data_IF_455299359562
#
_entry.id   IF_455299359562
#
_cell.length_a   1.000
_cell.length_b   1.000
_cell.length_c   1.000
_cell.angle_alpha   90.00
_cell.angle_beta   90.00
_cell.angle_gamma   90.00
#
_symmetry.space_group_name_H-M   'P 1'
#
loop_
_entity.id
_entity.type
_entity.pdbx_description
1 polymer ?
#
# COMPACT_ATOMS: atom_id res chain seq x y z
N UNK A 1 10.72 8.15 5.04
CA UNK A 1 10.42 6.93 3.66
C UNK A 1 9.29 5.70 4.44
N UNK A 2 7.94 5.90 3.68
CA UNK A 2 6.88 5.02 3.88
C UNK A 2 6.54 4.06 2.95
N UNK A 3 5.89 2.89 3.51
CA UNK A 3 5.58 2.24 2.33
C UNK A 3 3.68 2.50 2.65
N UNK A 4 2.95 2.48 1.55
CA UNK A 4 1.34 2.28 1.47
C UNK A 4 0.77 1.08 1.25
N UNK A 5 0.41 -0.05 1.72
CA UNK A 5 -0.34 -0.70 1.45
C UNK A 5 -1.68 -0.58 0.99
N UNK A 6 -2.72 -1.53 -0.09
CA UNK A 6 -3.42 -1.19 -0.56
C UNK A 6 -5.06 -1.00 0.19
N UNK A 7 -4.95 -1.46 1.00
CA UNK A 7 -6.12 -0.87 1.84
C UNK A 7 -5.59 0.60 2.34
N UNK A 8 -5.18 1.35 2.57
CA UNK A 8 -5.29 2.68 2.27
C UNK A 8 -6.13 3.39 1.18
N UNK A 9 -5.43 2.99 -0.17
CA UNK A 9 -6.31 3.37 -1.05
C UNK A 9 -8.02 2.73 -1.06
N UNK A 10 -7.82 1.51 -0.94
CA UNK A 10 -9.45 1.13 -0.91
C UNK A 10 -10.30 1.54 0.22
N UNK A 11 -9.64 1.83 1.34
CA UNK A 11 -10.89 3.03 2.05
C UNK A 11 -11.02 3.93 1.76
N UNK A 12 -10.19 5.18 0.67
CA UNK A 12 -10.67 5.99 -0.08
C UNK A 12 -11.48 5.29 -1.56
N UNK A 13 -11.12 4.62 -2.31
CA UNK A 13 -12.05 4.33 -3.51
C UNK A 13 -13.39 3.33 -2.96
N UNK A 14 -13.52 2.75 -2.14
CA UNK A 14 -14.73 2.32 -1.73
C UNK A 14 -15.83 2.79 -0.63
N UNK A 15 -15.13 4.35 -0.07
CA UNK A 15 -15.82 5.13 0.89
C UNK A 15 -15.94 4.20 2.03
N UNK A 16 -15.16 3.40 2.55
CA UNK A 16 -14.75 2.58 4.13
C UNK A 16 -14.62 3.64 5.46
N UNK A 17 -15.11 2.69 5.95
CA UNK A 17 -15.01 3.45 7.44
C UNK A 17 -13.59 4.44 7.90
N UNK A 18 -12.45 4.32 7.42
CA UNK A 18 -11.67 4.86 7.56
C UNK A 18 -11.30 5.86 6.37
N UNK A 19 -11.88 5.99 4.98
CA UNK A 19 -12.01 6.83 4.30
C UNK A 19 -11.20 7.91 4.28
N UNK A 20 -11.86 8.86 5.43
CA UNK A 20 -11.51 10.08 5.43
C UNK A 20 -9.92 10.21 5.97
N UNK A 21 -9.31 9.51 7.22
CA UNK A 21 -8.06 9.92 7.76
C UNK A 21 -6.95 9.30 6.58
N UNK A 22 -7.74 8.10 5.89
CA UNK A 22 -7.14 7.76 4.50
C UNK A 22 -6.53 8.70 3.64
N UNK A 23 -8.14 9.51 3.12
CA UNK A 23 -7.48 10.18 2.07
C UNK A 23 -6.92 11.88 2.86
N UNK A 24 -7.08 11.93 4.10
CA UNK A 24 -6.07 13.31 4.29
C UNK A 24 -4.37 12.63 4.47
N UNK A 25 -4.04 11.30 4.71
CA UNK A 25 -3.23 10.96 4.37
C UNK A 25 -2.78 10.69 2.99
N UNK A 26 -3.20 10.54 1.89
CA UNK A 26 -3.03 10.30 0.80
C UNK A 26 -2.74 12.07 0.24
N UNK A 27 -3.49 12.75 0.60
CA UNK A 27 -3.82 14.22 0.19
C UNK A 27 -2.03 14.46 0.44
N UNK A 28 -1.47 14.22 1.78
CA UNK A 28 -0.06 14.63 2.22
C UNK A 28 1.02 14.17 1.70
N UNK A 29 0.84 13.07 1.11
CA UNK A 29 1.41 12.51 -0.36
C UNK A 29 1.31 12.86 -1.65
N UNK A 30 0.20 13.13 -1.75
CA UNK A 30 -0.01 14.02 -3.46
C UNK A 30 0.58 14.92 -3.31
N UNK A 31 0.79 15.96 -2.24
CA UNK A 31 1.23 17.08 -2.16
C UNK A 31 3.01 16.95 -2.05
N UNK A 32 3.41 16.07 -2.00
CA UNK A 32 4.81 16.09 -1.77
C UNK A 32 5.25 16.39 -0.24
N UNK A 33 4.15 16.38 0.68
CA UNK A 33 4.66 16.53 2.30
C UNK A 33 5.48 15.07 2.91
N UNK A 34 4.62 14.26 2.58
CA UNK A 34 5.67 12.75 2.66
C UNK A 34 5.78 12.09 1.07
N UNK A 35 7.23 11.31 1.56
CA UNK A 35 7.03 10.76 0.77
C UNK A 35 6.93 9.07 1.34
N UNK A 36 6.67 7.93 -0.04
CA UNK A 36 5.79 6.73 0.14
C UNK A 36 6.54 5.90 -1.50
N UNK A 37 6.42 4.51 -0.66
CA UNK A 37 6.49 4.05 -1.89
C UNK A 37 5.11 2.91 -1.72
N UNK A 38 4.77 2.04 -2.32
CA UNK A 38 4.08 1.15 -2.96
C UNK A 38 4.48 0.44 -3.60
N UNK A 39 4.07 -0.61 -4.72
CA UNK A 39 4.26 -1.77 -5.62
C UNK A 39 3.50 -1.65 -6.76
N UNK A 40 3.67 -1.82 -7.42
CA UNK A 40 2.90 -2.32 -8.97
C UNK A 40 1.87 -3.33 -8.49
N UNK A 41 2.14 -4.37 -7.96
CA UNK A 41 1.18 -5.50 -7.61
C UNK A 41 -0.11 -4.71 -6.30
N UNK A 42 0.91 -3.97 -5.83
CA UNK A 42 -0.58 -3.72 -4.96
C UNK A 42 -1.33 -2.24 -5.41
N UNK A 43 -1.18 -1.72 -6.53
CA UNK A 43 -2.16 -0.99 -7.21
C UNK A 43 -2.83 -2.12 -8.29
N UNK A 44 -2.28 -3.17 -8.83
CA UNK A 44 -3.78 -4.06 -9.20
C UNK A 44 -4.21 -4.37 -8.59
N UNK A 45 -3.67 -5.12 -7.37
CA UNK A 45 -4.56 -5.46 -6.31
C UNK A 45 -6.29 -4.14 -6.10
N UNK A 46 -5.54 -3.63 -5.62
CA UNK A 46 -6.38 -1.96 -5.60
C UNK A 46 -7.96 -2.53 -7.12
N UNK A 47 -7.06 -2.34 -7.47
CA UNK A 47 -7.98 -2.04 -9.29
C UNK A 47 -8.90 -3.44 -9.12
N UNK A 48 -8.16 -4.69 -8.66
CA UNK A 48 -8.68 -5.92 -8.92
C UNK A 48 -10.38 -6.06 -7.72
N UNK A 49 -9.77 -5.76 -6.90
CA UNK A 49 -10.67 -4.97 -5.11
C UNK A 49 -11.95 -4.27 -5.93
N UNK A 50 -11.63 -3.42 -6.70
CA UNK A 50 -12.60 -2.27 -6.73
C UNK A 50 -13.39 -2.94 -8.12
N UNK A 51 -12.68 -3.50 -8.96
CA UNK A 51 -14.17 -4.58 -9.78
C UNK A 51 -14.66 -5.67 -8.90
N UNK A 52 -14.35 -5.82 -8.27
CA UNK A 52 -15.10 -6.85 -7.32
C UNK A 52 -16.33 -6.07 -6.81
N UNK A 53 -16.07 -5.21 -6.32
CA UNK A 53 -17.40 -4.22 -5.73
C UNK A 53 -17.95 -3.42 -6.81
N UNK A 54 -17.78 -3.92 -7.92
CA UNK A 54 -18.97 -3.47 -8.76
C UNK A 54 -18.50 -2.15 -9.35
N UNK A 55 -17.17 -1.67 -9.22
CA UNK A 55 -16.57 -0.09 -9.65
C UNK A 55 -16.64 -0.31 -11.39
N UNK A 56 -16.64 0.72 -11.84
CA UNK A 56 -16.77 0.69 -13.27
C UNK A 56 -15.11 0.70 -13.97
N UNK A 57 -15.20 0.57 -14.83
CA UNK A 57 -14.02 0.79 -15.65
C UNK A 57 -13.38 2.49 -15.78
N UNK A 58 -14.16 3.41 -15.30
CA UNK A 58 -14.45 4.47 -15.24
C UNK A 58 -13.52 4.87 -14.54
N UNK A 59 -14.45 4.46 -13.23
CA UNK A 59 -13.59 4.88 -11.59
C UNK A 59 -12.37 3.91 -11.51
N UNK A 60 -11.74 2.94 -12.35
CA UNK A 60 -10.48 2.54 -12.47
C UNK A 60 -9.90 3.37 -13.01
N UNK A 61 -9.98 3.91 -14.17
CA UNK A 61 -9.24 4.99 -15.18
C UNK A 61 -9.03 5.75 -14.35
N UNK A 62 -9.67 6.91 -13.47
CA UNK A 62 -9.91 7.93 -12.59
C UNK A 62 -8.97 7.35 -11.43
N UNK A 63 -9.02 6.39 -10.83
CA UNK A 63 -8.13 6.22 -9.46
C UNK A 63 -6.49 5.88 -10.49
N UNK A 64 -6.43 5.32 -11.36
CA UNK A 64 -4.76 5.35 -11.85
C UNK A 64 -4.62 6.31 -12.42
N UNK A 65 -5.15 6.84 -12.96
CA UNK A 65 -4.57 8.12 -13.49
C UNK A 65 -4.48 9.26 -12.51
N UNK A 66 -4.80 9.56 -11.41
CA UNK A 66 -4.66 10.06 -10.20
C UNK A 66 -3.36 9.72 -9.79
N UNK A 67 -3.24 8.36 -9.48
CA UNK A 67 -1.54 8.19 -9.39
C UNK A 67 -0.62 8.93 -10.40
N UNK A 68 -0.70 9.66 -11.78
CA UNK A 68 0.44 10.66 -11.80
C UNK A 68 0.55 11.68 -11.61
N UNK A 69 -0.70 11.92 -10.93
CA UNK A 69 -0.39 13.26 -9.71
C UNK A 69 0.58 13.24 -8.17
N UNK A 70 0.86 12.64 -7.71
CA UNK A 70 1.13 12.00 -6.84
C UNK A 70 2.60 12.53 -6.33
N UNK A 71 2.92 13.82 -6.35
CA UNK A 71 4.53 14.12 -5.87
C UNK A 71 5.62 13.53 -5.05
N UNK A 72 4.57 12.89 -3.87
CA UNK A 72 5.71 12.10 -2.87
C UNK A 72 5.36 10.28 -2.97
N UNK A 73 4.76 9.88 -4.32
CA UNK A 73 4.61 8.77 -4.53
C UNK A 73 5.58 7.86 -5.73
N UNK A 74 6.94 7.13 -4.71
CA UNK A 74 7.09 6.00 -5.95
C UNK A 74 6.71 4.88 -5.98
N UNK A 75 5.82 4.22 -7.35
CA UNK A 75 6.20 3.09 -7.62
C UNK A 75 7.49 2.00 -7.52
N UNK A 76 7.11 0.97 -7.00
CA UNK A 76 8.11 -0.09 -7.32
C UNK A 76 7.81 -0.87 -7.90
N UNK A 77 8.49 -1.32 -9.35
CA UNK A 77 8.27 -2.24 -10.06
C UNK A 77 8.99 -4.29 -9.62
N UNK A 78 7.91 -4.65 -9.83
CA UNK A 78 8.13 -6.02 -8.82
C UNK A 78 8.74 -6.86 -9.95
N UNK A 79 9.77 -7.43 -9.40
CA UNK A 79 10.61 -8.87 -10.57
C UNK A 79 10.01 -9.93 -10.14
N UNK A 80 10.33 -10.94 -11.33
CA UNK A 80 9.67 -12.52 -10.47
C UNK A 80 10.87 -12.79 -8.89
N UNK A 81 12.09 -12.32 -9.45
CA UNK A 81 13.29 -12.49 -8.29
C UNK A 81 12.52 -12.08 -7.10
N UNK A 82 11.84 -10.65 -7.00
CA UNK A 82 11.17 -10.02 -5.90
C UNK A 82 10.14 -11.23 -5.29
N UNK A 83 9.26 -11.51 -6.31
CA UNK A 83 8.32 -12.88 -5.77
C UNK A 83 8.33 -14.27 -5.00
N UNK A 84 9.92 -14.71 -6.38
CA UNK A 84 10.58 -15.90 -5.24
C UNK A 84 11.15 -15.55 -4.33
N UNK A 85 11.53 -14.45 -3.59
CA UNK A 85 12.30 -14.20 -2.44
C UNK A 85 11.02 -13.70 -1.08
N UNK A 86 9.88 -13.37 -1.70
CA UNK A 86 8.73 -13.11 -0.66
C UNK A 86 8.03 -14.54 -0.33
N UNK A 87 7.95 -15.57 -1.33
CA UNK A 87 7.81 -16.78 -0.44
C UNK A 87 8.49 -17.66 0.87
N UNK A 88 9.69 -16.83 0.53
CA UNK A 88 10.26 -16.81 2.17
C UNK A 88 10.32 -16.40 2.86
N UNK A 89 9.49 -15.16 2.76
CA UNK A 89 8.93 -14.17 3.65
C UNK A 89 7.74 -15.21 4.50
N UNK A 90 6.84 -15.61 3.65
CA UNK A 90 5.27 -16.10 3.94
C UNK A 90 5.82 -16.92 4.57
N UNK A 91 6.74 -17.82 4.50
CA UNK A 91 7.61 -19.27 5.14
C UNK A 91 7.96 -18.63 6.32
N UNK A 92 8.44 -17.58 6.97
CA UNK A 92 9.23 -17.24 7.67
C UNK A 92 8.83 -16.56 8.55
N UNK A 93 7.50 -15.76 8.41
CA UNK A 93 7.09 -14.90 8.92
C UNK A 93 5.46 -14.70 8.70
N UNK A 94 4.60 -16.13 8.76
CA UNK A 94 3.26 -16.65 8.24
C UNK A 94 2.63 -15.41 7.46
N UNK A 95 2.69 -14.69 6.73
CA UNK A 95 1.67 -13.76 5.88
C UNK A 95 1.90 -14.46 4.41
N UNK A 96 0.48 -13.38 4.13
CA UNK A 96 -0.26 -13.95 2.81
C UNK A 96 0.78 -12.96 1.52
N UNK A 97 0.84 -13.72 0.03
CA UNK A 97 1.68 -13.28 -0.43
C UNK A 97 1.73 -12.02 -0.23
N UNK A 98 0.84 -11.04 -0.75
CA UNK A 98 0.63 -9.55 -1.02
C UNK A 98 1.48 -8.96 0.00
N UNK A 99 1.16 -9.45 1.61
CA UNK A 99 1.11 -9.18 2.60
C UNK A 99 3.18 -9.16 2.33
N UNK A 100 3.65 -10.04 2.18
CA UNK A 100 5.20 -10.57 2.24
C UNK A 100 5.74 -9.83 1.28
N UNK A 101 5.50 -9.70 0.32
CA UNK A 101 5.77 -8.52 -0.83
C UNK A 101 5.91 -7.23 -0.59
N UNK A 102 4.93 -7.10 0.35
CA UNK A 102 4.98 -5.24 1.01
C UNK A 102 6.63 -5.65 1.56
N UNK A 103 6.62 -6.69 2.56
CA UNK A 103 7.64 -6.72 3.56
C UNK A 103 9.15 -7.18 2.58
N UNK A 104 9.09 -7.71 1.94
CA UNK A 104 10.14 -7.60 0.84
C UNK A 104 10.42 -6.61 0.29
N UNK A 105 9.37 -5.80 -0.21
CA UNK A 105 10.02 -4.53 -1.00
C UNK A 105 10.72 -3.77 -0.15
N UNK A 106 9.86 -3.45 0.94
CA UNK A 106 10.44 -2.65 2.48
C UNK A 106 11.71 -3.01 2.85
N UNK A 107 12.43 -4.10 2.73
CA UNK A 107 13.73 -4.59 3.31
C UNK A 107 14.60 -4.33 2.34
N UNK A 108 14.05 -4.36 1.05
CA UNK A 108 15.18 -4.26 -0.06
C UNK A 108 14.89 -2.79 -0.14
N UNK A 109 14.53 -1.91 -0.34
CA UNK A 109 14.47 -0.15 -0.22
C UNK A 109 14.75 0.29 1.20
N UNK A 110 15.05 -0.71 2.37
CA UNK A 110 15.19 0.02 3.59
C UNK A 110 14.34 0.91 4.69
N UNK A 111 13.07 0.48 4.19
CA UNK A 111 12.00 0.95 4.54
C UNK A 111 11.54 0.00 5.86
N UNK A 112 10.96 0.83 6.96
CA UNK A 112 10.44 0.31 8.51
C UNK A 112 9.32 0.18 8.76
N UNK A 113 8.62 1.66 7.97
CA UNK A 113 7.23 2.05 8.08
C UNK A 113 6.53 2.05 7.70
N UNK A 114 5.59 0.66 7.63
CA UNK A 114 4.40 0.66 6.86
C UNK A 114 2.96 1.13 7.50
N UNK A 115 2.48 1.96 6.30
CA UNK A 115 1.49 2.56 6.68
C UNK A 115 -0.14 1.20 5.99
N UNK A 116 -1.01 0.73 7.01
CA UNK A 116 -1.66 0.04 6.51
C UNK A 116 -2.97 -0.73 8.32
N UNK A 117 -3.76 -0.83 8.17
CA UNK A 117 -4.78 -0.97 8.46
C UNK A 117 -4.81 -2.68 9.19
N UNK A 118 -4.19 -3.08 8.10
CA UNK A 118 -3.79 -5.02 8.40
C UNK A 118 -2.90 -5.15 9.47
N UNK A 119 -3.56 -5.67 10.78
CA UNK A 119 -2.50 -6.38 11.75
C UNK A 119 -1.61 -7.01 11.66
N UNK A 120 -1.48 -7.98 11.31
CA UNK A 120 -0.69 -9.36 10.22
C UNK A 120 0.41 -8.50 10.21
N UNK A 121 0.95 -7.30 9.86
CA UNK A 121 2.12 -6.75 9.40
C UNK A 121 3.04 -6.56 11.37
N UNK A 122 2.30 -6.89 12.06
CA UNK A 122 2.58 -6.91 14.00
C UNK A 122 3.31 -7.84 13.55
N UNK A 123 3.18 -8.90 12.94
CA UNK A 123 3.71 -10.11 13.21
C UNK A 123 5.52 -10.26 12.76
N UNK A 124 5.97 -8.71 12.10
CA UNK A 124 6.94 -8.87 11.69
C UNK A 124 7.80 -7.82 12.67
N UNK A 125 9.09 -8.26 13.36
CA UNK A 125 9.31 -7.32 14.21
C UNK A 125 9.82 -6.16 13.88
N UNK A 126 10.83 -5.93 13.03
CA UNK A 126 11.11 -5.07 12.33
C UNK A 126 9.94 -4.23 11.73
N UNK A 127 9.18 -4.70 11.25
CA UNK A 127 8.18 -3.51 10.59
C UNK A 127 7.29 -2.96 11.98
N UNK A 128 7.53 -1.58 11.41
CA UNK A 128 6.43 -0.66 12.32
C UNK A 128 5.28 0.10 11.35
N UNK A 129 3.88 -0.97 11.83
CA UNK A 129 2.56 -0.47 11.28
C UNK A 129 2.17 0.88 11.89
N UNK A 130 2.01 1.52 11.11
CA UNK A 130 1.43 3.06 11.45
C UNK A 130 -0.05 3.00 10.83
N UNK A 131 -1.28 3.36 11.27
CA UNK A 131 -2.40 3.66 10.21
C UNK A 131 -2.77 5.27 10.21
N UNK A 132 -2.95 5.48 9.06
CA UNK A 132 -3.42 7.40 8.97
C UNK A 132 -3.71 7.89 10.39
N UNK A 133 -4.34 7.52 11.31
CA UNK A 133 -4.63 8.22 11.97
C UNK A 133 -3.55 8.24 13.10
N UNK A 134 -2.90 7.30 13.36
CA UNK A 134 -1.04 7.38 13.90
C UNK A 134 -0.73 8.26 13.89
N UNK A 135 -0.46 8.74 12.23
CA UNK A 135 0.12 9.58 11.97
C UNK A 135 -0.12 11.19 12.10
N UNK A 136 -1.35 11.28 12.80
CA UNK A 136 -1.98 12.59 12.95
C UNK A 136 -2.84 13.20 11.94
N UNK A 137 -3.42 11.78 11.06
CA UNK A 137 -4.70 12.27 9.86
C UNK A 137 -5.80 12.02 10.32
#
# INVERSE_FOLDING_TARGET
MLFIDSNIFLEVELAQEHGVPAKNFLKAVQSGRLDAYTTDFHIDNVVIVMENYGKSWRDIAVFLTSLLQYRGLSIYHLTIYDKIEATEVMRDEGLDFDDALAVRTMKKLNIKVIVSYDKDFDRVKWVKRKTPEDLGF
#
